data_IF_067275632421
#
_entry.id   IF_067275632421
#
_cell.length_a   1.000
_cell.length_b   1.000
_cell.length_c   1.000
_cell.angle_alpha   90.00
_cell.angle_beta   90.00
_cell.angle_gamma   90.00
#
_symmetry.space_group_name_H-M   'P 1'
#
loop_
_entity.id
_entity.type
_entity.pdbx_description
1 polymer ?
#
# COMPACT_ATOMS: atom_id res chain seq x y z
N UNK A 1 -38.40 -31.48 -31.77
CA UNK A 1 -37.00 -31.92 -31.99
C UNK A 1 -36.15 -31.01 -30.80
N UNK A 2 -35.20 -31.45 -30.17
CA UNK A 2 -34.75 -31.72 -28.43
C UNK A 2 -33.46 -30.21 -28.65
N UNK A 3 -33.98 -29.14 -27.75
CA UNK A 3 -33.10 -28.15 -27.69
C UNK A 3 -31.55 -28.23 -27.06
N UNK A 4 -31.11 -28.07 -28.03
CA UNK A 4 -29.25 -28.22 -27.97
C UNK A 4 -28.89 -26.88 -27.96
N UNK A 5 -29.33 -26.35 -26.71
CA UNK A 5 -28.45 -24.81 -26.42
C UNK A 5 -27.01 -25.39 -25.96
N UNK A 6 -25.40 -25.14 -26.32
CA UNK A 6 -24.75 -24.56 -25.28
C UNK A 6 -24.04 -23.77 -25.77
N UNK A 7 -23.50 -22.86 -24.59
CA UNK A 7 -22.93 -21.54 -24.37
C UNK A 7 -21.96 -21.65 -23.23
N UNK A 8 -20.95 -21.13 -23.29
CA UNK A 8 -19.81 -20.86 -22.08
C UNK A 8 -19.80 -19.38 -22.12
N UNK A 9 -20.03 -19.21 -20.61
CA UNK A 9 -19.50 -17.64 -19.85
C UNK A 9 -18.20 -17.59 -19.09
N UNK A 10 -17.62 -16.70 -19.84
CA UNK A 10 -16.15 -16.40 -19.11
C UNK A 10 -16.36 -15.37 -18.27
N UNK A 11 -16.39 -15.27 -16.93
CA UNK A 11 -16.09 -14.17 -16.16
C UNK A 11 -14.81 -14.40 -15.68
N UNK A 12 -14.28 -12.82 -15.71
CA UNK A 12 -12.61 -12.45 -15.29
C UNK A 12 -12.85 -11.70 -14.33
N UNK A 13 -12.25 -11.85 -13.10
CA UNK A 13 -12.03 -11.15 -11.87
C UNK A 13 -10.57 -11.22 -11.37
N UNK A 14 -10.26 -9.91 -11.25
CA UNK A 14 -9.42 -8.72 -10.72
C UNK A 14 -8.83 -9.27 -9.62
N UNK A 15 -8.43 -10.06 -8.87
CA UNK A 15 -7.61 -10.41 -7.76
C UNK A 15 -6.42 -9.61 -6.87
N UNK A 16 -7.18 -8.67 -6.51
CA UNK A 16 -6.53 -7.46 -5.85
C UNK A 16 -6.51 -7.89 -4.18
N UNK A 17 -5.76 -8.12 -3.78
CA UNK A 17 -5.32 -7.99 -2.31
C UNK A 17 -6.19 -7.31 -1.64
N UNK A 18 -6.54 -6.93 -0.48
CA UNK A 18 -7.30 -6.18 0.79
C UNK A 18 -6.68 -5.07 0.70
N UNK A 19 -6.58 -3.99 0.64
CA UNK A 19 -6.38 -2.76 1.07
C UNK A 19 -5.96 -2.49 2.68
N UNK A 20 -5.00 -1.87 3.14
CA UNK A 20 -4.76 -1.29 4.56
C UNK A 20 -4.97 0.23 5.03
N UNK A 21 -4.96 0.46 5.48
CA UNK A 21 -4.54 1.85 6.38
C UNK A 21 -3.79 2.17 7.54
N UNK A 22 -3.28 3.49 7.59
CA UNK A 22 -2.12 4.01 8.20
C UNK A 22 -2.90 4.19 9.48
N UNK A 23 -2.73 3.77 10.42
CA UNK A 23 -2.94 3.90 11.99
C UNK A 23 -2.87 5.30 12.62
N UNK A 24 -0.90 5.54 12.66
CA UNK A 24 -0.46 6.66 12.99
C UNK A 24 0.99 6.52 12.68
N UNK A 25 1.14 8.02 12.25
CA UNK A 25 2.16 8.98 11.69
C UNK A 25 3.33 9.22 13.06
N UNK A 26 4.62 9.08 13.35
CA UNK A 26 4.97 9.24 14.65
C UNK A 26 6.01 10.47 13.69
N UNK A 27 6.49 11.48 14.68
CA UNK A 27 7.51 12.68 13.90
C UNK A 27 8.81 12.38 14.59
N UNK A 28 10.01 12.33 13.47
CA UNK A 28 11.47 12.00 14.10
C UNK A 28 12.12 12.85 13.28
N UNK A 29 13.66 13.12 13.75
CA UNK A 29 14.69 14.08 13.26
C UNK A 29 14.83 13.68 11.82
N UNK A 30 14.60 14.19 10.69
CA UNK A 30 14.64 13.60 9.09
C UNK A 30 14.12 12.68 8.72
N UNK A 31 12.97 12.12 9.62
CA UNK A 31 12.44 11.05 9.48
C UNK A 31 11.02 10.63 9.72
N UNK A 32 9.94 9.92 9.41
CA UNK A 32 8.93 9.21 9.47
C UNK A 32 8.60 7.82 10.09
N UNK A 33 7.84 7.42 11.32
CA UNK A 33 7.63 6.06 12.16
C UNK A 33 6.72 6.10 11.32
N UNK A 34 5.81 5.27 10.45
CA UNK A 34 4.59 4.87 10.10
C UNK A 34 3.79 3.98 10.91
N UNK A 35 2.90 3.06 11.55
CA UNK A 35 2.00 2.33 11.44
C UNK A 35 0.44 2.23 10.49
N UNK A 36 0.12 0.66 10.48
CA UNK A 36 -1.10 0.73 9.58
C UNK A 36 -0.83 -1.04 10.77
N UNK A 37 -2.87 -0.94 9.83
CA UNK A 37 -3.15 -2.10 10.74
C UNK A 37 -3.29 -3.25 9.48
N UNK A 38 -2.56 -4.23 10.62
CA UNK A 38 -2.21 -5.36 9.65
C UNK A 38 -3.34 -6.12 8.77
N UNK A 39 -2.86 -6.51 7.45
CA UNK A 39 -3.65 -7.57 7.11
C UNK A 39 -3.93 -8.88 7.20
N UNK A 40 -5.11 -10.17 7.49
CA UNK A 40 -5.19 -11.02 8.63
C UNK A 40 -4.76 -12.52 7.46
N UNK A 41 -5.36 -12.01 6.37
CA UNK A 41 -5.12 -13.04 5.04
C UNK A 41 -4.22 -12.35 3.66
N UNK A 42 -3.82 -13.69 3.28
CA UNK A 42 -3.08 -13.28 1.24
C UNK A 42 -2.61 -12.02 1.01
N UNK A 43 -1.29 -11.51 1.58
CA UNK A 43 -0.55 -10.10 1.47
C UNK A 43 0.60 -10.99 1.48
N UNK A 44 1.38 -10.35 0.47
CA UNK A 44 2.65 -10.55 0.36
C UNK A 44 3.74 -9.51 1.10
N UNK A 45 2.78 -8.53 1.21
CA UNK A 45 3.76 -7.54 2.06
C UNK A 45 2.92 -6.00 1.64
N UNK A 46 3.65 -4.88 2.15
CA UNK A 46 3.21 -3.38 1.55
C UNK A 46 4.36 -2.39 0.87
N UNK A 47 3.72 -1.13 0.76
CA UNK A 47 3.81 -1.05 -0.38
C UNK A 47 3.78 0.90 0.14
N UNK A 48 5.00 1.57 1.18
CA UNK A 48 4.41 3.02 1.41
C UNK A 48 4.79 3.92 0.69
N UNK A 49 4.19 5.31 0.49
CA UNK A 49 4.78 6.07 -0.21
C UNK A 49 4.99 7.32 0.73
N UNK A 50 5.69 7.82 0.28
CA UNK A 50 6.25 9.45 1.21
C UNK A 50 6.62 10.79 0.45
N UNK A 51 5.80 11.69 0.32
CA UNK A 51 6.26 13.01 -0.75
C UNK A 51 5.62 13.93 -0.40
N UNK A 52 6.15 15.53 -0.85
CA UNK A 52 5.95 16.46 -0.26
C UNK A 52 4.71 17.49 -0.88
N UNK A 53 4.75 16.73 -2.31
CA UNK A 53 3.12 16.59 -3.13
C UNK A 53 2.47 15.66 -2.64
N UNK A 54 1.20 16.30 -2.38
CA UNK A 54 0.03 15.42 -2.71
C UNK A 54 -0.56 14.70 -4.10
N UNK A 55 -0.29 15.17 -5.24
CA UNK A 55 -0.20 14.68 -5.88
C UNK A 55 1.01 13.29 -6.25
N UNK A 56 2.01 12.99 -5.17
CA UNK A 56 2.90 12.00 -5.20
C UNK A 56 4.14 11.76 -6.52
N UNK A 57 4.09 13.29 -6.75
CA UNK A 57 5.36 13.33 -8.30
C UNK A 57 6.91 13.23 -7.43
N UNK A 58 7.44 13.21 -6.35
CA UNK A 58 8.70 13.48 -6.15
C UNK A 58 8.03 12.72 -5.08
N UNK A 59 8.34 11.17 -4.98
CA UNK A 59 7.51 10.58 -4.39
C UNK A 59 9.16 9.42 -4.02
N UNK A 60 9.34 8.99 -2.33
CA UNK A 60 10.08 7.89 -2.04
C UNK A 60 9.10 7.25 -2.10
N UNK A 61 9.34 5.73 -2.01
CA UNK A 61 8.49 4.21 -1.81
C UNK A 61 9.44 3.27 -1.09
N UNK A 62 8.63 3.09 -0.30
CA UNK A 62 9.28 1.80 0.62
C UNK A 62 8.41 0.45 0.45
N UNK A 63 9.00 -0.69 -0.14
CA UNK A 63 8.60 -1.81 -0.08
C UNK A 63 8.98 -2.82 1.06
N UNK A 64 7.73 -3.22 1.91
CA UNK A 64 8.20 -4.19 3.02
C UNK A 64 7.15 -5.24 2.62
N UNK A 65 8.33 -6.33 2.82
CA UNK A 65 8.13 -7.46 2.55
C UNK A 65 7.30 -8.57 4.17
N UNK A 66 6.68 -9.29 4.00
CA UNK A 66 5.94 -10.17 5.13
C UNK A 66 4.78 -9.38 5.56
N UNK A 67 3.69 -10.10 5.55
CA UNK A 67 2.18 -9.85 6.67
C UNK A 67 2.15 -9.38 8.18
N UNK A 68 3.00 -9.88 8.57
CA UNK A 68 3.36 -9.76 10.38
C UNK A 68 3.30 -8.42 9.79
N UNK A 69 4.31 -7.73 9.28
CA UNK A 69 5.14 -6.10 9.65
C UNK A 69 3.89 -5.15 9.55
N UNK A 70 3.82 -4.37 10.16
CA UNK A 70 2.68 -3.19 10.41
C UNK A 70 3.30 -2.22 11.43
N UNK A 71 4.61 -1.45 10.53
CA UNK A 71 5.67 -0.60 10.87
C UNK A 71 6.74 -0.54 10.72
N UNK A 72 7.29 0.59 10.08
CA UNK A 72 8.78 1.40 9.21
C UNK A 72 8.85 2.77 9.94
N UNK A 73 10.02 3.05 10.10
CA UNK A 73 10.59 4.27 9.39
C UNK A 73 11.08 4.31 8.10
N UNK A 74 10.54 5.57 7.96
CA UNK A 74 11.05 6.11 6.29
C UNK A 74 12.38 7.24 6.77
N UNK A 75 13.45 7.42 6.57
CA UNK A 75 14.36 8.29 7.41
C UNK A 75 15.19 8.57 5.83
N UNK A 76 16.40 10.00 5.97
CA UNK A 76 16.61 10.37 5.09
C UNK A 76 15.67 11.24 4.35
N UNK A 77 14.88 12.01 5.14
CA UNK A 77 13.58 12.90 4.87
C UNK A 77 14.27 14.60 5.60
N UNK A 78 13.57 15.71 4.84
CA UNK A 78 14.39 16.93 4.80
C UNK A 78 13.69 17.17 6.21
N UNK A 79 14.23 17.75 7.04
CA UNK A 79 13.93 18.11 8.85
C UNK A 79 13.09 19.10 8.26
N UNK A 80 11.77 18.99 9.47
CA UNK A 80 10.73 20.27 9.95
C UNK A 80 9.68 20.42 8.35
N UNK A 81 9.63 19.63 7.65
CA UNK A 81 8.97 19.29 6.33
C UNK A 81 7.57 18.66 6.52
N UNK A 82 6.16 19.12 5.93
CA UNK A 82 4.98 18.37 5.88
C UNK A 82 5.53 17.21 4.17
N UNK A 83 4.81 16.58 5.33
CA UNK A 83 4.99 14.82 3.80
C UNK A 83 3.82 14.09 4.15
N UNK A 84 3.15 13.93 2.89
CA UNK A 84 1.81 13.26 2.00
C UNK A 84 2.32 11.81 2.22
N UNK A 85 1.42 10.90 2.60
CA UNK A 85 1.79 9.17 3.25
C UNK A 85 0.85 8.64 2.72
N UNK A 86 0.96 7.73 1.82
CA UNK A 86 -0.33 6.23 1.39
C UNK A 86 0.58 5.44 1.83
N UNK A 87 -0.39 4.26 2.07
CA UNK A 87 0.42 2.64 1.89
C UNK A 87 -0.93 1.82 0.96
N UNK A 88 -0.23 1.11 0.31
CA UNK A 88 -1.06 -0.17 -0.16
C UNK A 88 -0.22 -1.88 -0.17
N UNK A 89 -1.27 -2.65 -0.01
CA UNK A 89 -0.91 -3.98 -0.15
C UNK A 89 -0.43 -4.72 -1.48
N UNK A 90 0.46 -5.50 -1.58
CA UNK A 90 0.75 -6.67 -2.53
C UNK A 90 0.89 -7.81 -2.34
N UNK A 91 0.51 -8.35 -3.33
CA UNK A 91 0.39 -9.92 -3.12
C UNK A 91 1.04 -9.88 -4.36
N UNK A 92 2.74 -11.07 -4.13
CA UNK A 92 2.98 -11.64 -5.23
C UNK A 92 2.37 -13.17 -6.16
N UNK A 93 2.09 -13.22 -6.90
CA UNK A 93 1.03 -14.94 -7.58
C UNK A 93 1.80 -14.62 -8.72
N UNK A 94 2.33 -15.77 -8.44
CA UNK A 94 3.87 -16.14 -9.50
C UNK A 94 4.97 -14.94 -10.08
N UNK A 95 5.08 -14.38 -11.45
CA UNK A 95 6.08 -13.29 -11.46
C UNK A 95 5.58 -12.08 -11.41
N UNK A 96 4.26 -12.04 -11.77
CA UNK A 96 3.21 -10.73 -11.31
C UNK A 96 2.99 -10.20 -9.40
N UNK A 97 3.29 -8.82 -9.44
CA UNK A 97 2.60 -7.96 -8.88
C UNK A 97 0.99 -7.64 -8.41
N UNK A 98 0.26 -7.89 -7.82
CA UNK A 98 -1.14 -7.26 -7.87
C UNK A 98 -1.33 -5.98 -6.40
N UNK A 99 -1.43 -4.74 -6.56
CA UNK A 99 -1.49 -3.85 -5.87
C UNK A 99 -3.06 -3.68 -5.96
N UNK A 100 -3.69 -3.42 -4.04
CA UNK A 100 -4.39 -3.00 -3.79
C UNK A 100 -5.23 -1.17 -4.08
N UNK A 101 -5.68 -1.24 -4.26
CA UNK A 101 -6.02 0.40 -4.26
C UNK A 101 -5.63 1.58 -2.82
N UNK A 102 -5.21 2.31 -3.18
CA UNK A 102 -3.89 2.91 -1.98
C UNK A 102 -4.84 3.61 -0.94
N UNK A 103 -4.72 3.56 0.02
CA UNK A 103 -5.11 4.51 1.18
C UNK A 103 -5.60 5.67 0.96
N UNK A 104 -6.60 6.04 2.08
CA UNK A 104 -6.88 7.40 2.46
C UNK A 104 -5.53 8.23 2.83
N UNK A 105 -4.80 9.62 2.57
CA UNK A 105 -3.37 10.29 2.48
C UNK A 105 -3.76 10.73 4.14
N UNK A 106 -2.58 10.14 4.55
CA UNK A 106 -2.15 10.55 5.88
C UNK A 106 -0.92 11.67 5.84
N UNK A 107 -0.88 12.78 6.86
CA UNK A 107 0.10 14.11 6.42
C UNK A 107 0.77 13.53 8.04
N UNK A 108 1.95 13.89 7.77
CA UNK A 108 3.25 13.90 8.84
C UNK A 108 4.04 14.86 8.66
N UNK A 109 4.64 15.65 9.86
CA UNK A 109 5.58 16.84 9.73
C UNK A 109 6.84 15.92 10.42
N UNK A 110 7.89 16.41 9.65
CA UNK A 110 9.56 15.70 10.26
C UNK A 110 9.94 16.58 11.51
N UNK A 111 10.62 16.09 12.58
CA UNK A 111 11.11 17.11 13.67
C UNK A 111 12.78 17.96 12.97
#
# INVERSE_FOLDING_TARGET
MKNKYCGSKTLSFKIVPKATKIIQVIKKKKALSISWKKQKKQVSGYQIQVSTSRKFKSKKTKNISGMKKNSTTVSKLKSRKKYYIRIRTWKKKNRKKYYSAWSKVKIGKTK
#
